data_IF_039849904178
#
_entry.id   IF_039849904178
#
_cell.length_a   1.000
_cell.length_b   1.000
_cell.length_c   1.000
_cell.angle_alpha   90.00
_cell.angle_beta   90.00
_cell.angle_gamma   90.00
#
_symmetry.space_group_name_H-M   'P 1'
#
loop_
_entity.id
_entity.type
_entity.pdbx_description
1 polymer ?
#
# COMPACT_ATOMS: atom_id res chain seq x y z
N UNK A 1 38.26 31.67 32.21
CA UNK A 1 38.52 30.53 31.32
C UNK A 1 38.68 29.20 32.85
N UNK A 2 39.22 29.58 33.68
CA UNK A 2 39.06 28.47 34.88
C UNK A 2 38.21 27.64 35.03
N UNK A 3 36.76 28.94 35.14
CA UNK A 3 35.56 28.37 35.64
C UNK A 3 34.40 27.95 34.70
N UNK A 4 34.94 28.08 33.47
CA UNK A 4 33.87 27.66 32.76
C UNK A 4 34.70 26.09 32.30
N UNK A 5 35.80 26.11 32.62
CA UNK A 5 36.63 24.46 32.59
C UNK A 5 35.99 22.89 33.39
N UNK A 6 35.79 24.08 34.56
CA UNK A 6 34.93 23.20 35.93
C UNK A 6 33.48 22.73 35.64
N UNK A 7 33.04 23.96 35.00
CA UNK A 7 31.29 23.69 34.27
C UNK A 7 30.91 22.58 33.65
N UNK A 8 32.02 22.69 32.40
CA UNK A 8 32.18 21.67 31.52
C UNK A 8 32.66 20.15 31.99
N UNK A 9 33.70 19.96 33.01
CA UNK A 9 33.86 18.72 33.73
C UNK A 9 32.75 18.36 34.57
N UNK A 10 32.09 19.06 35.43
CA UNK A 10 31.13 18.47 36.00
C UNK A 10 29.67 18.04 34.99
N UNK A 11 29.58 18.87 33.78
CA UNK A 11 29.03 18.40 32.65
C UNK A 11 29.23 16.83 32.04
N UNK A 12 30.07 16.95 32.24
CA UNK A 12 30.54 15.19 31.46
C UNK A 12 30.28 14.87 32.63
N UNK A 13 30.93 14.69 34.24
CA UNK A 13 30.96 14.06 34.90
C UNK A 13 29.27 12.92 35.50
N UNK A 14 28.52 14.11 35.36
CA UNK A 14 26.98 13.78 35.78
C UNK A 14 26.49 12.58 34.32
N UNK A 15 26.42 13.36 32.94
CA UNK A 15 26.25 11.97 31.86
C UNK A 15 26.80 10.51 32.32
N UNK A 16 27.53 10.45 32.83
CA UNK A 16 28.30 9.07 33.16
C UNK A 16 27.60 8.38 33.99
N UNK A 17 26.66 8.36 34.61
CA UNK A 17 26.23 7.87 36.05
C UNK A 17 24.44 8.30 36.24
N UNK A 18 24.39 7.91 34.92
CA UNK A 18 22.46 8.12 34.59
C UNK A 18 22.43 6.86 34.22
N UNK A 19 22.84 5.99 33.66
CA UNK A 19 22.36 4.87 33.06
C UNK A 19 22.47 3.43 33.89
N UNK A 20 21.66 2.81 34.31
CA UNK A 20 21.75 1.78 34.79
C UNK A 20 21.63 0.04 33.52
N UNK A 21 22.53 -0.28 33.26
CA UNK A 21 22.96 -1.46 32.67
C UNK A 21 21.57 -2.61 33.00
N UNK A 22 21.00 -3.25 32.72
CA UNK A 22 19.62 -4.05 32.53
C UNK A 22 20.07 -5.39 32.19
N UNK A 23 21.23 -5.43 31.43
CA UNK A 23 21.65 -6.74 30.46
C UNK A 23 22.60 -6.46 29.76
N UNK A 24 23.23 -7.60 28.72
CA UNK A 24 24.18 -7.74 27.53
C UNK A 24 23.60 -7.96 26.34
N UNK A 25 23.84 -7.42 25.49
CA UNK A 25 23.00 -7.82 23.76
C UNK A 25 24.30 -8.05 23.13
N UNK A 26 23.51 -9.57 22.27
CA UNK A 26 24.71 -9.99 21.59
C UNK A 26 24.16 -10.19 20.11
N UNK A 27 24.92 -10.35 19.56
CA UNK A 27 24.93 -10.38 17.81
C UNK A 27 25.25 -12.02 17.69
N UNK A 28 25.87 -12.60 18.63
CA UNK A 28 26.03 -13.99 18.40
C UNK A 28 25.52 -14.69 19.65
N UNK A 29 25.09 -15.62 19.68
CA UNK A 29 24.44 -15.83 20.97
C UNK A 29 23.64 -17.43 20.41
N UNK A 30 23.81 -18.04 20.85
CA UNK A 30 23.08 -19.99 20.88
C UNK A 30 21.44 -19.85 20.66
N UNK A 31 20.99 -18.95 21.30
CA UNK A 31 19.80 -18.91 21.67
C UNK A 31 18.89 -18.17 19.99
N UNK A 32 20.15 -17.23 18.96
CA UNK A 32 19.39 -16.69 17.81
C UNK A 32 19.32 -18.24 16.95
N UNK A 33 20.49 -18.75 17.16
CA UNK A 33 20.67 -20.46 16.32
C UNK A 33 18.69 -21.04 16.42
N UNK A 34 18.63 -21.08 17.56
CA UNK A 34 17.51 -21.86 18.23
C UNK A 34 16.01 -20.91 17.66
N UNK A 35 16.24 -19.99 17.62
CA UNK A 35 15.05 -18.71 17.26
C UNK A 35 14.98 -18.92 15.80
N UNK A 36 16.43 -18.78 14.93
CA UNK A 36 16.62 -18.72 13.38
C UNK A 36 15.59 -20.21 12.74
N UNK A 37 16.42 -21.60 13.81
CA UNK A 37 16.16 -22.64 13.13
C UNK A 37 14.32 -22.91 13.21
N UNK A 38 13.83 -22.18 14.45
CA UNK A 38 12.41 -22.41 14.61
C UNK A 38 11.58 -21.83 14.04
N UNK A 39 12.45 -20.75 13.72
CA UNK A 39 11.45 -19.82 12.27
C UNK A 39 11.25 -20.69 10.69
N UNK A 40 13.07 -21.08 10.92
CA UNK A 40 12.81 -21.93 9.16
C UNK A 40 11.90 -23.25 9.51
N UNK A 41 12.07 -23.92 10.16
CA UNK A 41 10.91 -24.94 10.59
C UNK A 41 9.25 -24.80 10.55
N UNK A 42 8.85 -23.64 11.19
CA UNK A 42 7.66 -22.95 10.81
C UNK A 42 7.51 -22.57 9.09
N UNK A 43 8.32 -22.15 8.67
CA UNK A 43 7.49 -21.62 7.62
C UNK A 43 8.02 -22.58 6.71
N UNK A 44 8.81 -23.72 6.91
CA UNK A 44 8.76 -24.79 6.10
C UNK A 44 7.56 -25.92 6.29
N UNK A 45 6.76 -25.71 7.17
CA UNK A 45 5.91 -26.92 7.58
C UNK A 45 6.59 -27.91 8.27
N UNK A 46 7.64 -28.15 8.73
CA UNK A 46 8.39 -28.83 9.53
C UNK A 46 7.72 -28.82 11.36
N UNK A 47 6.71 -29.47 11.23
CA UNK A 47 5.81 -29.38 12.49
C UNK A 47 6.84 -30.08 13.86
N UNK A 48 7.36 -31.11 13.10
CA UNK A 48 8.10 -32.24 14.12
C UNK A 48 9.49 -31.57 15.06
N UNK A 49 10.22 -31.02 14.00
CA UNK A 49 11.61 -29.86 14.01
C UNK A 49 10.81 -28.53 14.57
N UNK A 50 9.89 -28.01 14.45
CA UNK A 50 9.52 -26.76 15.56
C UNK A 50 8.89 -27.13 16.31
N UNK A 51 8.23 -28.43 16.89
CA UNK A 51 8.15 -28.93 18.14
C UNK A 51 9.05 -29.16 19.37
N UNK A 52 10.59 -29.03 18.72
CA UNK A 52 11.33 -29.47 19.24
C UNK A 52 12.55 -27.83 20.14
N UNK A 53 11.69 -27.00 19.27
CA UNK A 53 12.21 -25.69 19.96
C UNK A 53 11.40 -25.12 20.87
N UNK A 54 9.87 -25.86 21.22
CA UNK A 54 9.09 -24.72 21.77
C UNK A 54 9.28 -25.41 23.02
N UNK A 55 9.16 -25.09 24.32
CA UNK A 55 8.70 -25.56 25.50
C UNK A 55 7.18 -26.23 25.71
N UNK A 56 6.86 -26.75 26.69
CA UNK A 56 5.51 -27.60 26.59
C UNK A 56 4.59 -26.59 27.01
N UNK A 57 5.05 -25.53 28.19
CA UNK A 57 4.06 -24.64 28.21
C UNK A 57 3.78 -23.24 27.43
N UNK A 58 4.54 -23.45 26.64
CA UNK A 58 5.29 -22.17 25.83
C UNK A 58 3.43 -21.70 25.05
N UNK A 59 3.84 -20.36 24.98
CA UNK A 59 2.44 -19.43 24.45
C UNK A 59 3.10 -17.97 23.54
N UNK A 60 2.19 -18.05 22.49
CA UNK A 60 2.50 -16.81 21.80
C UNK A 60 1.41 -15.56 21.54
N UNK A 61 1.32 -14.33 22.03
CA UNK A 61 0.81 -13.20 22.03
C UNK A 61 1.33 -11.98 20.59
N UNK A 62 -0.31 -11.63 20.43
CA UNK A 62 -0.02 -10.48 19.63
C UNK A 62 -0.08 -9.25 20.20
N UNK A 63 1.00 -8.58 20.04
CA UNK A 63 2.17 -7.55 20.93
C UNK A 63 0.98 -6.18 20.36
N UNK A 64 0.00 -6.47 19.18
CA UNK A 64 -0.57 -5.12 19.48
C UNK A 64 -2.10 -5.48 19.55
N UNK A 65 -2.06 -6.56 20.49
CA UNK A 65 -3.55 -6.91 20.55
C UNK A 65 -4.34 -5.74 21.87
N UNK A 66 -5.61 -5.94 21.91
CA UNK A 66 -6.32 -4.89 23.17
C UNK A 66 -7.06 -5.99 24.22
N UNK A 67 -7.20 -7.26 23.56
CA UNK A 67 -7.57 -8.16 24.71
C UNK A 67 -7.04 -8.48 25.93
N UNK A 68 -7.50 -7.73 27.20
CA UNK A 68 -6.62 -7.65 28.17
C UNK A 68 -6.11 -9.19 29.20
N UNK A 69 -7.41 -9.90 28.59
CA UNK A 69 -8.07 -11.14 28.96
C UNK A 69 -7.12 -12.59 28.29
N UNK A 70 -6.66 -12.31 27.06
CA UNK A 70 -6.10 -12.97 26.48
C UNK A 70 -4.90 -13.79 26.83
N UNK A 71 -5.30 -15.44 26.75
CA UNK A 71 -4.36 -16.30 27.38
C UNK A 71 -3.05 -16.73 26.69
N UNK A 72 -3.21 -16.18 25.65
CA UNK A 72 -1.87 -16.68 24.36
C UNK A 72 -2.13 -18.04 23.63
N UNK A 73 -1.36 -17.85 22.50
CA UNK A 73 -2.13 -19.45 21.52
C UNK A 73 -1.30 -20.83 22.43
N UNK A 74 -1.28 -21.57 22.02
CA UNK A 74 -0.57 -23.08 22.90
C UNK A 74 0.84 -23.55 21.67
N UNK A 75 1.69 -23.86 22.15
CA UNK A 75 2.29 -24.67 21.22
C UNK A 75 1.45 -25.21 20.07
N UNK A 76 0.76 -26.20 20.51
CA UNK A 76 -0.32 -26.59 19.17
C UNK A 76 -0.68 -25.77 18.14
N UNK A 77 -1.40 -24.61 18.59
CA UNK A 77 -1.97 -23.74 17.65
C UNK A 77 -0.71 -23.29 17.29
N UNK A 78 0.10 -23.16 17.25
CA UNK A 78 1.63 -22.78 16.76
C UNK A 78 2.22 -23.54 15.41
N UNK A 79 1.76 -24.63 15.68
CA UNK A 79 1.93 -25.59 15.03
C UNK A 79 1.33 -26.15 14.01
N UNK A 80 0.03 -25.70 14.44
CA UNK A 80 -0.80 -26.24 13.64
C UNK A 80 -0.94 -24.59 12.67
N UNK A 81 -0.86 -23.51 12.92
CA UNK A 81 -0.47 -22.52 12.15
C UNK A 81 0.32 -22.24 11.19
N UNK A 82 1.52 -23.35 11.68
CA UNK A 82 2.54 -24.04 10.14
C UNK A 82 2.10 -24.69 9.40
N UNK A 83 1.77 -25.56 9.90
CA UNK A 83 0.45 -26.34 8.59
C UNK A 83 -0.41 -25.05 7.91
N UNK A 84 -1.07 -24.63 8.26
CA UNK A 84 -2.13 -23.72 7.48
C UNK A 84 -1.09 -22.52 6.81
N UNK A 85 0.21 -22.23 7.11
CA UNK A 85 0.66 -21.13 6.20
C UNK A 85 1.80 -21.99 5.02
N UNK A 86 1.95 -23.21 5.35
CA UNK A 86 2.30 -24.21 4.24
C UNK A 86 0.94 -24.42 3.16
N UNK A 87 0.10 -24.89 3.29
CA UNK A 87 -0.88 -25.19 2.68
C UNK A 87 -1.27 -23.80 1.80
N UNK A 88 -1.80 -22.55 2.67
CA UNK A 88 -2.47 -21.53 2.54
C UNK A 88 -1.73 -20.31 1.55
N UNK A 89 -0.25 -20.57 1.42
CA UNK A 89 0.08 -19.73 1.02
C UNK A 89 1.33 -19.43 0.00
N UNK A 90 1.89 -18.98 -0.83
CA UNK A 90 2.51 -19.20 -2.28
C UNK A 90 3.83 -18.32 -1.67
N UNK A 91 5.16 -18.35 -2.56
CA UNK A 91 5.99 -17.55 -2.19
C UNK A 91 6.13 -16.92 -1.23
N UNK A 92 6.42 -17.72 -0.10
CA UNK A 92 7.04 -17.75 1.16
C UNK A 92 8.06 -17.21 1.22
N UNK A 93 8.35 -15.75 1.86
CA UNK A 93 9.90 -15.57 1.92
C UNK A 93 9.80 -15.06 3.43
N UNK A 94 10.38 -15.47 4.66
CA UNK A 94 10.55 -14.62 5.82
C UNK A 94 11.87 -14.31 6.00
N UNK A 95 12.62 -12.96 5.67
CA UNK A 95 14.34 -12.84 5.91
C UNK A 95 14.22 -11.71 6.69
N UNK A 96 15.48 -11.51 7.50
CA UNK A 96 15.78 -10.16 7.97
C UNK A 96 15.26 -9.10 7.12
N UNK A 97 14.73 -7.75 8.12
CA UNK A 97 14.68 -6.30 6.93
C UNK A 97 16.46 -5.89 6.12
N UNK A 98 16.36 -5.31 5.30
CA UNK A 98 17.61 -4.69 5.41
C UNK A 98 18.20 -4.11 5.93
N UNK A 99 19.40 -4.48 6.81
CA UNK A 99 19.98 -3.82 7.93
C UNK A 99 19.74 -4.04 9.47
N UNK A 100 18.63 -5.35 9.34
CA UNK A 100 18.47 -5.48 10.74
C UNK A 100 19.03 -7.06 10.98
N UNK A 101 19.33 -7.22 12.28
CA UNK A 101 20.00 -8.72 12.60
C UNK A 101 19.25 -9.41 13.77
N UNK A 102 18.84 -10.21 13.72
CA UNK A 102 18.34 -10.85 15.15
C UNK A 102 19.71 -10.43 16.22
N UNK A 103 19.32 -9.67 17.48
CA UNK A 103 20.13 -9.58 18.78
C UNK A 103 19.47 -10.63 19.86
N UNK A 104 20.13 -11.45 20.52
CA UNK A 104 20.01 -11.97 22.06
C UNK A 104 20.63 -10.84 22.71
N UNK A 105 19.20 -11.10 23.71
CA UNK A 105 19.28 -10.02 24.98
C UNK A 105 19.37 -10.79 26.53
N UNK A 106 20.36 -10.68 26.99
CA UNK A 106 20.94 -11.32 28.51
C UNK A 106 20.28 -10.15 29.54
N UNK A 107 18.72 -10.53 29.91
CA UNK A 107 18.31 -9.52 30.61
C UNK A 107 18.96 -10.22 32.40
N UNK A 108 19.49 -9.16 33.23
CA UNK A 108 19.83 -9.82 34.52
C UNK A 108 18.88 -10.04 35.48
N UNK A 109 17.43 -10.14 35.19
CA UNK A 109 15.97 -10.77 36.12
C UNK A 109 15.00 -10.96 34.95
N UNK A 110 14.91 -10.85 33.55
CA UNK A 110 14.20 -11.11 32.68
C UNK A 110 14.64 -12.66 31.67
N UNK A 111 15.79 -13.35 32.24
CA UNK A 111 16.86 -14.32 31.21
C UNK A 111 16.95 -13.51 30.14
N UNK A 112 17.12 -14.53 29.38
CA UNK A 112 17.27 -14.75 27.37
C UNK A 112 16.40 -14.47 26.87
N UNK A 113 16.39 -13.48 26.16
CA UNK A 113 15.31 -13.08 24.59
C UNK A 113 15.82 -12.80 23.45
N UNK A 114 15.82 -13.26 22.63
CA UNK A 114 15.91 -12.84 20.96
C UNK A 114 15.23 -11.64 20.66
N UNK A 115 15.18 -10.26 19.65
CA UNK A 115 14.49 -10.17 19.58
C UNK A 115 14.98 -10.22 17.90
N UNK A 116 13.83 -10.15 17.12
CA UNK A 116 14.00 -10.48 15.37
C UNK A 116 13.39 -8.68 14.68
N UNK A 117 14.07 -8.33 13.51
CA UNK A 117 13.32 -7.84 12.56
C UNK A 117 12.83 -8.28 11.16
N UNK A 118 12.26 -9.13 10.91
CA UNK A 118 12.11 -9.25 9.61
C UNK A 118 10.89 -9.22 8.55
N UNK A 119 10.60 -9.81 6.94
CA UNK A 119 10.06 -9.04 6.43
C UNK A 119 9.38 -10.16 5.46
N UNK A 120 8.10 -10.44 6.14
CA UNK A 120 7.38 -11.45 5.62
C UNK A 120 6.76 -11.12 4.03
N UNK A 121 7.19 -11.97 3.16
CA UNK A 121 6.86 -11.64 1.73
C UNK A 121 5.83 -13.02 1.53
N UNK A 122 5.06 -12.92 0.92
CA UNK A 122 3.46 -14.28 0.43
C UNK A 122 2.84 -13.84 -0.67
N UNK A 123 1.84 -14.68 -1.09
CA UNK A 123 0.49 -14.26 -1.39
C UNK A 123 -0.28 -15.69 -1.03
N UNK A 124 -1.44 -15.00 -0.52
CA UNK A 124 -2.79 -15.68 0.28
C UNK A 124 -3.15 -16.43 -1.05
N UNK A 125 -3.61 -17.62 -1.07
CA UNK A 125 -3.67 -18.49 -2.44
C UNK A 125 -5.07 -18.26 -2.45
N UNK A 126 -6.05 -18.34 -2.04
CA UNK A 126 -7.27 -18.55 -2.26
C UNK A 126 -7.75 -16.95 -3.01
N UNK A 127 -7.30 -16.01 -1.96
CA UNK A 127 -7.69 -14.60 -2.52
C UNK A 127 -6.92 -13.88 -3.34
N UNK A 128 -5.62 -14.33 -3.72
CA UNK A 128 -4.46 -13.28 -3.76
C UNK A 128 -3.90 -12.25 -3.30
N UNK A 129 -4.58 -12.54 -2.04
CA UNK A 129 -3.89 -11.08 -1.72
C UNK A 129 -2.57 -11.37 -0.87
N UNK A 130 -1.93 -10.04 -1.25
CA UNK A 130 -0.52 -10.32 -0.73
C UNK A 130 -0.13 -9.45 0.18
N UNK A 131 0.46 -10.21 0.92
CA UNK A 131 1.53 -10.28 2.29
C UNK A 131 2.52 -9.80 1.79
N UNK A 132 3.03 -8.73 2.01
CA UNK A 132 4.22 -7.64 2.42
C UNK A 132 4.74 -6.75 3.40
N UNK A 133 4.94 -7.34 4.72
CA UNK A 133 5.10 -6.52 5.60
C UNK A 133 6.11 -6.78 6.70
N UNK A 134 6.64 -5.60 7.33
CA UNK A 134 7.98 -5.85 8.17
C UNK A 134 6.98 -6.56 9.69
N UNK A 135 7.79 -7.43 10.40
CA UNK A 135 7.18 -8.36 11.48
C UNK A 135 8.26 -8.15 12.50
N UNK A 136 8.35 -7.50 13.44
CA UNK A 136 9.34 -7.91 15.01
C UNK A 136 8.73 -8.37 15.78
N UNK A 137 9.32 -9.69 15.72
CA UNK A 137 9.04 -10.65 17.36
C UNK A 137 10.23 -10.98 18.29
N UNK A 138 9.91 -11.18 19.58
CA UNK A 138 10.09 -10.87 20.82
C UNK A 138 10.43 -12.78 21.72
N UNK A 139 11.22 -13.32 21.65
CA UNK A 139 11.34 -14.75 21.87
C UNK A 139 12.16 -15.07 23.29
N UNK A 140 11.26 -15.38 24.43
CA UNK A 140 12.15 -15.59 25.66
C UNK A 140 12.15 -17.34 25.47
N UNK A 141 13.37 -17.45 26.13
CA UNK A 141 13.90 -18.67 26.21
C UNK A 141 13.82 -19.42 27.75
N UNK A 142 13.74 -20.70 28.17
CA UNK A 142 14.08 -21.07 29.86
C UNK A 142 15.73 -21.88 29.33
N UNK A 143 16.06 -22.13 30.82
CA UNK A 143 17.01 -22.69 31.22
C UNK A 143 17.49 -23.60 30.15
N UNK A 144 16.12 -24.33 29.28
CA UNK A 144 16.41 -25.92 28.38
C UNK A 144 16.76 -25.27 27.26
N UNK A 145 17.31 -23.88 26.80
CA UNK A 145 16.89 -23.35 25.81
C UNK A 145 15.45 -23.66 25.01
N UNK A 146 14.68 -23.45 25.28
CA UNK A 146 13.44 -23.70 24.75
C UNK A 146 12.93 -22.73 24.75
N UNK A 147 12.01 -22.16 23.56
CA UNK A 147 11.19 -20.89 23.23
C UNK A 147 10.21 -21.17 23.83
N UNK A 148 9.87 -20.18 25.50
CA UNK A 148 8.33 -20.74 26.24
C UNK A 148 7.49 -19.57 25.73
N UNK A 149 8.00 -18.03 25.42
CA UNK A 149 7.13 -16.97 25.05
C UNK A 149 7.68 -16.71 23.58
N UNK A 150 6.47 -16.22 22.82
CA UNK A 150 6.56 -15.51 21.49
C UNK A 150 5.99 -14.10 21.24
N UNK A 151 6.02 -13.08 21.26
CA UNK A 151 5.47 -12.02 21.12
C UNK A 151 5.56 -11.31 19.72
N UNK A 152 4.09 -11.14 18.73
CA UNK A 152 4.91 -11.03 18.03
C UNK A 152 3.76 -9.61 17.24
N UNK A 153 4.69 -8.39 16.47
CA UNK A 153 4.07 -7.50 16.27
C UNK A 153 4.02 -7.15 14.45
N UNK A 154 3.13 -7.51 14.20
CA UNK A 154 2.66 -7.13 12.39
C UNK A 154 1.73 -6.40 12.43
N UNK A 155 1.34 -5.87 10.56
CA UNK A 155 -0.01 -5.40 10.41
C UNK A 155 -0.63 -6.44 10.22
N UNK A 156 -1.76 -5.82 11.33
CA UNK A 156 -3.23 -7.24 10.95
C UNK A 156 -3.91 -7.04 10.16
N UNK A 157 -4.40 -5.62 9.46
CA UNK A 157 -4.91 -5.45 8.11
C UNK A 157 -4.69 -6.40 6.99
N UNK A 158 -3.51 -7.19 7.18
CA UNK A 158 -3.20 -7.89 5.51
C UNK A 158 -3.99 -8.86 5.88
N UNK A 159 -4.31 -9.66 7.08
CA UNK A 159 -5.30 -10.25 7.49
C UNK A 159 -6.58 -10.29 7.38
N UNK A 160 -6.88 -8.62 7.80
CA UNK A 160 -8.52 -8.51 7.60
C UNK A 160 -8.89 -8.51 6.22
N UNK A 161 -8.24 -8.24 5.04
CA UNK A 161 -8.26 -7.91 3.83
C UNK A 161 -8.59 -9.27 3.58
N UNK A 162 -7.31 -10.62 3.74
CA UNK A 162 -7.47 -11.53 3.74
C UNK A 162 -8.87 -12.43 3.63
N UNK A 163 -9.22 -12.43 4.98
CA UNK A 163 -10.45 -12.60 5.53
C UNK A 163 -11.67 -11.83 5.09
N UNK A 164 -12.16 -10.99 5.26
CA UNK A 164 -12.71 -10.23 4.22
C UNK A 164 -13.13 -10.13 2.59
N UNK A 165 -12.06 -10.69 1.79
CA UNK A 165 -11.72 -11.05 0.67
C UNK A 165 -12.52 -12.59 0.06
N UNK A 166 -13.09 -13.39 1.60
CA UNK A 166 -14.17 -14.51 1.32
C UNK A 166 -15.44 -14.42 0.94
N UNK A 167 -15.98 -13.39 0.81
CA UNK A 167 -17.10 -12.51 0.89
C UNK A 167 -17.64 -11.91 -0.10
N UNK A 168 -18.42 -11.85 -0.71
CA UNK A 168 -18.94 -10.48 -1.51
C UNK A 168 -19.02 -9.39 -1.05
N UNK A 169 -18.59 -8.34 -1.89
CA UNK A 169 -18.99 -6.51 -1.04
C UNK A 169 -19.60 -5.82 -1.64
N UNK A 170 -20.40 -5.03 -1.83
CA UNK A 170 -20.11 -3.90 -2.65
C UNK A 170 -19.93 -2.52 -1.94
N UNK A 171 -19.98 -1.70 -3.12
CA UNK A 171 -19.45 -0.22 -2.39
C UNK A 171 -20.13 0.84 -3.58
N UNK A 172 -21.02 1.13 -3.08
CA UNK A 172 -21.93 1.80 -3.77
C UNK A 172 -22.93 1.36 -5.24
N UNK A 173 -23.35 2.37 -5.72
CA UNK A 173 -24.35 1.97 -7.08
C UNK A 173 -24.03 2.05 -8.31
N UNK A 174 -23.70 1.55 -9.47
CA UNK A 174 -23.30 1.91 -10.69
C UNK A 174 -24.42 2.46 -11.32
N UNK A 175 -24.40 3.27 -12.44
CA UNK A 175 -25.90 4.07 -13.72
C UNK A 175 -24.98 4.11 -14.59
N UNK A 176 -26.11 3.74 -15.84
CA UNK A 176 -25.32 3.39 -17.17
C UNK A 176 -26.65 5.05 -17.69
N UNK A 177 -27.10 5.28 -16.97
CA UNK A 177 -27.66 6.95 -17.28
C UNK A 177 -27.79 7.70 -16.04
N UNK A 178 -27.28 8.68 -16.11
CA UNK A 178 -27.57 9.52 -15.04
C UNK A 178 -26.60 11.03 -15.11
N UNK A 179 -27.47 12.10 -14.99
CA UNK A 179 -26.91 13.73 -14.94
C UNK A 179 -25.65 13.76 -15.20
N UNK A 180 -24.66 13.56 -14.10
CA UNK A 180 -23.01 13.40 -14.43
C UNK A 180 -22.59 12.48 -15.77
N UNK A 181 -23.42 11.68 -16.49
CA UNK A 181 -23.32 11.03 -17.49
C UNK A 181 -23.22 11.90 -19.27
N UNK A 182 -24.27 12.55 -19.05
CA UNK A 182 -25.06 13.79 -19.51
C UNK A 182 -23.95 14.58 -19.24
N UNK A 183 -23.40 14.93 -18.40
CA UNK A 183 -22.33 16.06 -17.98
C UNK A 183 -20.78 16.08 -19.35
N UNK A 184 -20.17 14.43 -18.90
CA UNK A 184 -19.36 14.41 -19.52
C UNK A 184 -19.63 14.58 -21.19
N UNK A 185 -21.37 13.71 -21.70
CA UNK A 185 -21.24 14.01 -23.18
C UNK A 185 -21.60 15.14 -23.52
N UNK A 186 -22.02 15.86 -23.08
CA UNK A 186 -22.54 17.48 -23.30
C UNK A 186 -20.80 18.35 -23.48
N UNK A 187 -20.35 17.99 -22.11
CA UNK A 187 -18.61 18.43 -22.64
C UNK A 187 -17.46 17.92 -23.44
N UNK A 188 -17.65 16.77 -23.69
CA UNK A 188 -17.04 15.79 -25.14
C UNK A 188 -17.38 16.34 -26.36
N UNK A 189 -19.13 16.63 -26.62
CA UNK A 189 -19.79 17.06 -27.72
C UNK A 189 -19.06 19.21 -28.01
N UNK A 190 -19.31 19.54 -27.05
CA UNK A 190 -18.76 21.16 -26.91
C UNK A 190 -17.34 21.09 -27.23
N UNK A 191 -16.26 20.14 -27.27
CA UNK A 191 -15.08 19.50 -27.52
C UNK A 191 -14.97 19.73 -28.99
N UNK A 192 -15.69 18.64 -29.56
CA UNK A 192 -15.85 18.19 -30.74
C UNK A 192 -15.82 19.48 -31.73
N UNK A 193 -17.22 19.95 -31.46
CA UNK A 193 -17.87 21.26 -31.69
C UNK A 193 -16.61 22.97 -32.20
N UNK A 194 -15.84 22.59 -31.19
CA UNK A 194 -14.74 23.79 -30.44
C UNK A 194 -15.51 24.99 -30.09
N UNK A 195 -16.16 24.46 -28.99
CA UNK A 195 -17.16 25.17 -28.50
C UNK A 195 -16.46 25.52 -26.87
N UNK A 196 -15.12 25.95 -27.16
CA UNK A 196 -14.42 25.50 -25.36
C UNK A 196 -14.44 26.33 -24.54
N UNK A 197 -15.57 27.34 -24.57
CA UNK A 197 -16.47 28.47 -23.31
C UNK A 197 -17.31 27.24 -22.74
N UNK A 198 -17.98 26.67 -23.20
CA UNK A 198 -19.03 25.62 -23.01
C UNK A 198 -18.11 24.18 -22.25
N UNK A 199 -17.56 23.61 -22.75
CA UNK A 199 -16.44 22.53 -23.18
C UNK A 199 -16.22 22.63 -21.44
N UNK A 200 -15.12 24.13 -21.64
CA UNK A 200 -14.53 24.17 -20.04
C UNK A 200 -15.72 24.83 -18.72
N UNK A 201 -16.62 24.94 -19.01
CA UNK A 201 -17.70 25.36 -18.24
C UNK A 201 -17.81 23.93 -17.49
N UNK A 202 -17.96 23.24 -17.60
CA UNK A 202 -18.25 21.92 -16.37
C UNK A 202 -17.43 21.53 -15.41
N UNK A 203 -16.30 22.39 -15.47
CA UNK A 203 -15.10 21.99 -14.63
C UNK A 203 -15.33 23.27 -13.42
N UNK A 204 -14.65 22.74 -12.25
CA UNK A 204 -14.77 23.84 -11.13
C UNK A 204 -13.32 24.93 -11.87
N UNK A 205 -13.07 26.02 -11.45
CA UNK A 205 -12.14 26.38 -11.48
C UNK A 205 -11.12 26.21 -10.89
N UNK A 206 -10.81 25.80 -9.85
CA UNK A 206 -9.39 24.92 -9.09
C UNK A 206 -9.53 23.30 -9.34
N UNK A 207 -10.44 22.97 -9.95
CA UNK A 207 -10.27 21.52 -11.23
C UNK A 207 -9.12 21.11 -11.47
N UNK A 208 -8.76 20.09 -10.55
CA UNK A 208 -7.27 19.16 -11.52
C UNK A 208 -7.22 18.48 -12.32
N UNK A 209 -6.12 18.23 -13.30
CA UNK A 209 -5.81 17.63 -14.39
C UNK A 209 -4.94 16.76 -14.27
N UNK A 210 -4.96 15.70 -14.12
CA UNK A 210 -3.73 14.90 -14.61
C UNK A 210 -3.51 13.87 -15.83
N UNK A 211 -2.43 13.16 -16.26
CA UNK A 211 -2.39 12.04 -17.11
C UNK A 211 -1.06 10.95 -16.93
N UNK A 212 -1.79 9.86 -17.67
CA UNK A 212 -0.78 8.56 -17.70
C UNK A 212 1.27 9.54 -17.92
N UNK A 213 0.98 10.09 -18.64
CA UNK A 213 2.51 10.82 -19.03
C UNK A 213 2.82 12.22 -18.25
N UNK A 214 2.56 12.17 -17.41
CA UNK A 214 2.68 12.74 -16.10
C UNK A 214 3.26 12.20 -15.04
N UNK A 215 4.43 12.65 -14.03
CA UNK A 215 5.21 12.34 -12.98
C UNK A 215 3.89 11.82 -12.32
N UNK A 216 3.93 10.72 -11.40
CA UNK A 216 3.44 10.46 -10.33
C UNK A 216 3.23 11.13 -9.22
N UNK A 217 1.48 12.07 -8.92
CA UNK A 217 1.16 13.01 -7.84
C UNK A 217 1.65 14.87 -8.54
N UNK A 218 1.69 15.00 -9.37
CA UNK A 218 1.84 16.24 -10.47
C UNK A 218 0.29 16.43 -10.53
N UNK A 219 -0.41 17.36 -10.74
CA UNK A 219 -1.49 17.81 -12.01
C UNK A 219 -1.43 18.89 -12.50
N UNK A 220 -2.02 19.05 -13.54
CA UNK A 220 -2.31 20.90 -13.83
C UNK A 220 -3.50 21.11 -13.85
N UNK A 221 -3.85 22.60 -13.76
CA UNK A 221 -4.60 23.35 -13.04
C UNK A 221 -5.26 23.19 -14.30
N UNK A 222 -7.04 24.34 -14.61
CA UNK A 222 -7.62 24.11 -15.68
C UNK A 222 -7.14 24.96 -16.55
N UNK A 223 -5.93 26.41 -15.97
CA UNK A 223 -5.81 26.83 -17.04
C UNK A 223 -4.16 26.79 -17.89
N UNK A 224 -3.92 25.51 -17.56
CA UNK A 224 -2.09 25.04 -17.92
C UNK A 224 -2.80 23.88 -19.05
N UNK A 225 -4.27 23.24 -18.69
CA UNK A 225 -5.04 22.14 -19.59
C UNK A 225 -5.37 23.11 -20.70
N UNK A 226 -5.82 24.35 -20.31
CA UNK A 226 -6.16 25.43 -21.84
C UNK A 226 -5.42 25.88 -22.67
N UNK A 227 -3.99 25.57 -22.42
CA UNK A 227 -3.00 25.94 -22.60
C UNK A 227 -2.15 24.76 -23.60
N UNK A 228 -2.24 23.65 -23.04
CA UNK A 228 -1.98 22.66 -23.69
C UNK A 228 -3.09 22.06 -24.65
N UNK A 229 -4.00 22.36 -24.49
CA UNK A 229 -4.90 21.73 -25.32
C UNK A 229 -5.00 22.50 -26.33
N UNK A 230 -4.88 24.01 -26.39
CA UNK A 230 -4.69 25.07 -27.38
C UNK A 230 -3.33 24.91 -28.35
N UNK A 231 -2.12 24.71 -27.83
CA UNK A 231 -1.14 23.96 -28.35
C UNK A 231 -1.42 22.08 -29.29
N UNK A 232 -2.57 21.24 -29.08
CA UNK A 232 -2.52 20.46 -29.67
C UNK A 232 -3.38 20.91 -30.77
N UNK A 233 -4.37 22.18 -30.50
CA UNK A 233 -5.15 22.22 -31.62
C UNK A 233 -4.59 23.15 -32.54
N UNK A 234 -3.42 23.85 -32.48
CA UNK A 234 -2.92 24.16 -33.31
C UNK A 234 -2.35 23.32 -34.53
N UNK A 235 -1.89 22.49 -33.90
CA UNK A 235 -1.45 21.04 -35.01
C UNK A 235 -2.41 20.30 -35.80
N UNK A 236 -3.50 20.45 -34.97
CA UNK A 236 -4.47 18.98 -35.24
C UNK A 236 -5.77 19.62 -34.83
N UNK A 237 -6.90 19.31 -36.29
CA UNK A 237 -8.16 19.51 -36.58
C UNK A 237 -9.12 18.48 -35.77
N UNK A 238 -9.82 18.31 -34.70
CA UNK A 238 -10.92 17.87 -33.91
C UNK A 238 -11.70 17.60 -35.27
N UNK A 239 -11.81 16.29 -36.05
CA UNK A 239 -13.54 15.81 -37.01
C UNK A 239 -14.48 14.91 -36.08
N UNK A 240 -14.06 14.83 -35.11
CA UNK A 240 -15.08 13.71 -34.54
C UNK A 240 -14.38 13.23 -33.29
N UNK A 241 -15.60 13.15 -31.72
CA UNK A 241 -15.28 12.29 -30.71
C UNK A 241 -16.31 11.25 -30.31
N UNK A 242 -16.25 10.04 -30.94
CA UNK A 242 -17.23 9.04 -30.68
C UNK A 242 -16.87 8.81 -29.44
N UNK A 243 -17.98 8.38 -28.79
CA UNK A 243 -18.04 7.20 -27.36
C UNK A 243 -17.73 5.97 -28.08
N UNK A 244 -17.37 5.14 -26.99
CA UNK A 244 -17.03 3.59 -26.95
C UNK A 244 -17.87 3.00 -25.89
N UNK A 245 -18.93 2.28 -26.31
CA UNK A 245 -19.87 1.67 -25.42
C UNK A 245 -20.59 2.76 -24.84
N UNK A 246 -21.04 2.90 -23.64
CA UNK A 246 -21.48 3.71 -22.70
C UNK A 246 -20.42 4.59 -21.59
N UNK A 247 -20.34 5.61 -21.10
CA UNK A 247 -19.93 5.89 -19.92
C UNK A 247 -21.01 5.05 -18.62
N UNK A 248 -19.90 4.97 -17.84
CA UNK A 248 -20.39 4.38 -16.46
C UNK A 248 -20.43 5.44 -15.35
N UNK A 249 -21.15 6.14 -14.89
CA UNK A 249 -21.04 6.44 -13.39
C UNK A 249 -21.30 5.88 -11.95
N UNK A 250 -20.08 5.95 -11.56
CA UNK A 250 -19.64 4.87 -10.08
C UNK A 250 -20.13 6.00 -9.05
N UNK A 251 -20.97 5.60 -8.55
CA UNK A 251 -21.34 6.74 -6.85
C UNK A 251 -21.37 5.48 -5.89
N UNK A 252 -20.01 5.58 -4.90
CA UNK A 252 -19.30 5.38 -3.72
C UNK A 252 -19.94 5.26 -2.82
N UNK A 253 -20.14 4.54 -1.97
CA UNK A 253 -20.98 4.52 -0.32
C UNK A 253 -19.57 4.64 -0.07
N UNK A 254 -18.31 4.65 0.18
CA UNK A 254 -16.90 4.77 0.66
C UNK A 254 -16.76 5.98 0.24
N UNK A 255 -16.20 7.26 1.14
CA UNK A 255 -16.03 8.69 1.29
C UNK A 255 -16.90 9.34 -0.06
N UNK A 256 -18.21 8.53 0.05
CA UNK A 256 -19.12 9.42 -0.70
C UNK A 256 -18.40 10.34 -2.18
N UNK A 257 -17.91 9.02 -3.26
CA UNK A 257 -16.88 9.26 -4.35
C UNK A 257 -18.16 9.53 -5.03
N UNK A 258 -18.00 10.03 -6.48
CA UNK A 258 -18.77 10.23 -7.75
C UNK A 258 -17.86 10.43 -9.18
N UNK A 259 -18.10 9.03 -9.52
CA UNK A 259 -16.85 8.93 -10.58
C UNK A 259 -17.88 8.55 -12.00
N UNK A 260 -17.25 9.41 -13.03
CA UNK A 260 -17.94 9.01 -14.32
C UNK A 260 -16.55 8.85 -15.17
N UNK A 261 -16.60 7.29 -15.81
CA UNK A 261 -15.69 6.53 -16.28
C UNK A 261 -16.43 6.36 -18.28
N UNK A 262 -15.23 7.04 -19.09
CA UNK A 262 -15.49 6.83 -20.35
C UNK A 262 -14.69 6.82 -21.44
N UNK A 263 -14.87 5.96 -22.19
CA UNK A 263 -14.57 5.70 -23.20
C UNK A 263 -14.62 6.63 -24.97
N UNK A 264 -13.53 7.06 -25.52
CA UNK A 264 -13.72 8.39 -26.55
C UNK A 264 -12.73 7.44 -27.57
N UNK A 265 -12.96 7.86 -28.65
CA UNK A 265 -12.19 7.85 -29.87
C UNK A 265 -12.12 9.56 -30.42
N UNK A 266 -11.21 9.76 -30.27
CA UNK A 266 -10.95 11.20 -30.70
C UNK A 266 -10.44 11.02 -32.25
N UNK A 267 -11.05 11.53 -33.38
CA UNK A 267 -10.36 11.69 -34.95
C UNK A 267 -10.44 12.86 -34.86
N UNK A 268 -8.88 12.65 -35.31
CA UNK A 268 -7.97 13.97 -35.36
C UNK A 268 -7.23 14.01 -37.30
N UNK A 269 -7.39 15.24 -37.90
CA UNK A 269 -6.69 15.18 -38.66
C UNK A 269 -5.12 16.12 -38.61
N UNK A 270 -4.33 16.03 -38.72
CA UNK A 270 -2.93 16.56 -38.54
C UNK A 270 -2.64 17.59 -39.66
N UNK A 271 -2.42 18.87 -39.26
CA UNK A 271 -2.59 19.98 -40.51
C UNK A 271 -1.01 20.12 -41.31
N UNK A 272 -0.60 19.98 -40.54
CA UNK A 272 0.60 19.07 -41.43
C UNK A 272 0.85 18.71 -42.68
N UNK A 273 0.19 17.48 -42.52
CA UNK A 273 0.14 16.56 -43.83
C UNK A 273 -1.13 16.30 -44.23
N UNK A 274 -2.44 16.04 -43.67
CA UNK A 274 -3.51 15.57 -43.98
C UNK A 274 -3.94 14.50 -42.98
N UNK A 275 -2.74 14.02 -42.37
CA UNK A 275 -3.07 12.58 -41.98
C UNK A 275 -4.23 12.70 -40.89
N UNK A 276 -5.21 11.61 -41.04
CA UNK A 276 -6.28 11.05 -39.89
C UNK A 276 -5.40 9.78 -38.66
N UNK A 277 -5.49 10.04 -38.16
CA UNK A 277 -5.54 9.50 -36.68
C UNK A 277 -6.65 9.39 -35.94
N UNK A 278 -6.16 8.13 -35.37
CA UNK A 278 -7.39 8.30 -34.27
C UNK A 278 -6.91 8.25 -32.87
N UNK A 279 -7.36 8.12 -31.77
CA UNK A 279 -6.65 8.85 -30.21
C UNK A 279 -7.39 7.96 -29.77
N UNK A 280 -7.28 6.97 -29.11
CA UNK A 280 -8.23 6.08 -27.89
C UNK A 280 -8.15 6.46 -26.83
N UNK A 281 -8.92 7.42 -25.81
CA UNK A 281 -8.65 8.42 -24.92
C UNK A 281 -9.70 7.38 -23.60
N UNK A 282 -9.61 6.53 -22.94
CA UNK A 282 -10.20 7.39 -21.44
C UNK A 282 -9.89 8.32 -20.33
N UNK A 283 -11.43 8.15 -20.18
CA UNK A 283 -11.38 9.44 -18.91
C UNK A 283 -12.14 9.34 -17.46
N UNK A 284 -11.75 9.54 -16.61
CA UNK A 284 -12.38 9.62 -15.57
C UNK A 284 -12.38 10.65 -14.55
N UNK A 285 -13.39 11.21 -15.08
CA UNK A 285 -13.71 12.18 -14.36
C UNK A 285 -14.64 12.23 -13.07
N UNK A 286 -14.08 12.95 -12.01
CA UNK A 286 -14.58 13.01 -10.63
C UNK A 286 -15.29 14.12 -10.30
N UNK A 287 -16.57 14.19 -9.40
CA UNK A 287 -17.64 15.43 -9.19
C UNK A 287 -17.50 15.75 -7.66
N UNK A 288 -17.41 17.04 -7.62
CA UNK A 288 -18.66 17.70 -6.32
C UNK A 288 -20.15 17.03 -6.34
N UNK A 289 -20.49 17.70 -5.20
CA UNK A 289 -22.05 17.21 -5.09
C UNK A 289 -23.10 18.37 -5.60
N UNK A 290 -22.41 19.51 -6.16
CA UNK A 290 -23.30 20.23 -7.26
C UNK A 290 -22.94 19.88 -8.88
N UNK A 291 -22.58 18.50 -9.02
CA UNK A 291 -22.04 18.05 -10.46
C UNK A 291 -21.24 18.76 -11.56
N UNK A 292 -20.02 19.51 -10.92
CA UNK A 292 -19.45 19.88 -11.37
C UNK A 292 -17.79 19.16 -11.19
N UNK A 293 -17.11 19.26 -12.64
CA UNK A 293 -15.97 18.57 -12.70
C UNK A 293 -14.65 18.39 -11.67
N UNK A 294 -14.57 18.25 -10.50
CA UNK A 294 -13.72 18.45 -10.16
C UNK A 294 -12.24 17.83 -10.13
N UNK A 295 -12.03 16.67 -10.95
CA UNK A 295 -10.87 16.01 -11.31
C UNK A 295 -11.22 15.73 -12.29
N UNK A 296 -10.16 15.79 -13.63
CA UNK A 296 -10.24 14.58 -14.47
C UNK A 296 -9.04 13.82 -14.58
N UNK A 297 -9.01 12.64 -15.17
CA UNK A 297 -7.55 11.79 -15.03
C UNK A 297 -7.95 11.16 -16.51
N UNK A 298 -6.72 11.46 -17.13
CA UNK A 298 -6.71 11.22 -18.61
C UNK A 298 -5.25 9.94 -18.33
N UNK A 299 -6.41 8.76 -19.31
CA UNK A 299 -5.61 7.75 -19.77
C UNK A 299 -5.29 7.58 -21.44
N UNK A 300 -4.31 8.24 -21.94
CA UNK A 300 -4.15 8.80 -23.43
C UNK A 300 -2.77 8.46 -23.46
N UNK A 301 -2.29 8.32 -24.60
CA UNK A 301 -1.20 8.51 -24.94
C UNK A 301 -0.59 9.28 -26.40
N UNK A 302 0.24 10.27 -25.72
CA UNK A 302 0.29 11.52 -27.07
C UNK A 302 1.11 10.57 -27.92
N UNK A 303 2.18 9.34 -28.15
CA UNK A 303 3.34 9.26 -28.95
C UNK A 303 1.99 8.83 -30.03
N UNK A 304 0.54 8.18 -30.35
CA UNK A 304 0.23 8.01 -31.41
C UNK A 304 -0.06 9.48 -32.28
N UNK A 305 0.01 10.31 -31.55
CA UNK A 305 0.27 11.65 -32.82
C UNK A 305 1.41 11.89 -33.39
N UNK A 306 2.48 11.47 -33.02
CA UNK A 306 3.60 11.17 -33.93
C UNK A 306 3.87 10.32 -34.71
N UNK A 307 2.52 9.71 -35.16
CA UNK A 307 2.59 8.73 -36.65
C UNK A 307 3.26 8.86 -37.51
N UNK A 308 4.22 8.29 -37.98
CA UNK A 308 3.97 8.28 -39.53
C UNK A 308 3.63 8.24 -40.40
#
# INVERSE_FOLDING_TARGET
MKNVFFTALMLFAVMGYSQKNNGKVFNEHPAIDVVNSMLDAFFAGDTIKLATYLADDFKSYNGTGTNKDAKGSTKNQLINQSNFWKENLSYVSFKPTKGAYPDAIEYKESGVWVQTWNHLKAMHNETGVKIDMPTHRLFKLNDNNKIETMIIYYNERVFSEIGQSFEDRKNGTIYNHHDNINTVRKMMNAFENMDLETAYSFFKDDARFNSLEMPVGESMSLEEVKERNSNIMEDFEITSIDVVGYPDYLEYDLRDGRTVQSWWRFRMTRKADDKKIILPALYIHDFDEEGKIIRSSSYISTKVLDAK
#
